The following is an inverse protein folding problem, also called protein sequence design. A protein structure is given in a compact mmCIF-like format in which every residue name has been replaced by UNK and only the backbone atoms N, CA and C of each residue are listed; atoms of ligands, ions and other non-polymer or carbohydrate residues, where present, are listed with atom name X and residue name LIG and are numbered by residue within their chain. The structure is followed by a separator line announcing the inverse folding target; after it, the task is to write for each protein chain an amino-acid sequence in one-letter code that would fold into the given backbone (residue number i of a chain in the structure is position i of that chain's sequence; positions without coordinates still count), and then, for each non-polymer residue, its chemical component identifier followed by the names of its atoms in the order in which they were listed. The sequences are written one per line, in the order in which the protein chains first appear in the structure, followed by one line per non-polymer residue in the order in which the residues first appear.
data_IF_008952379942
#
_entry.id   IF_008952379942
#
_cell.length_a   1.000
_cell.length_b   1.000
_cell.length_c   1.000
_cell.angle_alpha   90.00
_cell.angle_beta   90.00
_cell.angle_gamma   90.00
#
_symmetry.space_group_name_H-M   'P 1'
#
loop_
_entity.id
_entity.type
_entity.pdbx_description
1 polymer ?
#
# COMPACT_ATOMS: atom_id res chain seq x y z
N UNK A 1 23.69 -2.72 4.29
CA UNK A 1 22.34 -2.64 4.17
C UNK A 1 21.64 -2.85 3.38
N UNK A 2 20.90 -4.11 2.96
CA UNK A 2 20.16 -3.62 2.11
C UNK A 2 18.33 -3.01 2.33
N UNK A 3 17.77 -2.19 1.69
CA UNK A 3 16.60 -1.97 2.15
C UNK A 3 15.89 -2.63 2.92
N UNK A 4 15.64 -3.82 1.86
CA UNK A 4 14.82 -4.93 2.67
C UNK A 4 15.21 -5.46 4.07
N UNK A 5 16.49 -5.74 4.85
CA UNK A 5 17.15 -5.78 5.65
C UNK A 5 16.71 -4.57 6.82
N UNK A 6 16.68 -3.61 6.23
CA UNK A 6 16.23 -2.33 7.40
C UNK A 6 15.27 -2.42 7.56
N UNK A 7 14.29 -2.53 6.72
CA UNK A 7 12.82 -3.10 7.24
C UNK A 7 12.56 -4.49 7.95
N UNK A 8 12.97 -5.46 7.58
CA UNK A 8 12.92 -6.61 8.34
C UNK A 8 13.21 -6.27 9.58
N UNK A 9 14.47 -5.43 10.06
CA UNK A 9 14.69 -5.42 11.44
C UNK A 9 14.33 -4.09 11.76
N UNK A 10 13.59 -3.30 11.50
CA UNK A 10 12.78 -2.26 12.01
C UNK A 10 11.45 -3.10 12.42
N UNK A 11 10.76 -4.17 11.63
CA UNK A 11 9.74 -4.58 11.90
C UNK A 11 9.96 -5.93 13.26
N UNK A 12 11.28 -6.58 13.25
CA UNK A 12 11.51 -7.57 14.31
C UNK A 12 11.13 -6.37 15.44
N UNK A 13 11.98 -4.77 15.42
CA UNK A 13 12.15 -4.44 16.55
C UNK A 13 11.13 -4.21 17.32
N UNK A 14 9.99 -3.19 16.37
CA UNK A 14 8.40 -3.36 17.07
C UNK A 14 7.77 -4.35 17.35
N UNK A 15 8.12 -5.75 16.81
CA UNK A 15 7.43 -6.79 17.58
C UNK A 15 8.13 -6.94 18.64
N UNK A 16 9.17 -7.08 18.98
CA UNK A 16 9.32 -7.53 20.38
C UNK A 16 9.32 -6.07 21.31
N UNK A 17 9.51 -5.03 21.04
CA UNK A 17 8.59 -3.59 21.43
C UNK A 17 7.05 -3.70 22.39
N UNK A 18 6.40 -4.55 21.31
CA UNK A 18 4.91 -4.25 21.81
C UNK A 18 4.57 -5.80 22.12
N UNK A 19 5.53 -6.67 22.85
CA UNK A 19 5.59 -8.17 22.78
C UNK A 19 6.98 -8.36 23.78
N UNK A 20 6.32 -7.90 25.00
CA UNK A 20 8.04 -8.20 25.25
C UNK A 20 8.45 -9.39 26.43
N UNK A 21 6.98 -9.57 27.08
CA UNK A 21 7.09 -10.76 27.89
C UNK A 21 7.22 -12.27 26.37
N UNK A 22 7.79 -12.02 25.21
CA UNK A 22 7.09 -13.06 24.54
C UNK A 22 8.54 -13.63 24.13
N UNK A 23 9.05 -15.64 23.88
CA UNK A 23 10.46 -15.33 23.85
C UNK A 23 10.67 -15.07 22.67
N UNK A 24 11.96 -14.41 22.43
CA UNK A 24 12.51 -13.65 21.95
C UNK A 24 13.10 -14.71 20.76
N UNK A 25 13.32 -16.14 20.36
CA UNK A 25 13.58 -17.05 19.63
C UNK A 25 12.40 -17.47 19.01
N UNK A 26 11.06 -17.20 19.70
CA UNK A 26 9.68 -17.75 18.85
C UNK A 26 9.42 -16.90 17.93
N UNK A 27 9.70 -15.39 17.88
CA UNK A 27 8.96 -14.12 17.21
C UNK A 27 9.15 -14.54 15.99
N UNK A 28 7.78 -14.62 14.83
CA UNK A 28 7.94 -14.99 13.93
C UNK A 28 8.48 -14.04 12.86
N UNK A 29 9.57 -14.14 12.14
CA UNK A 29 10.34 -13.25 11.02
C UNK A 29 9.26 -13.00 10.31
N UNK A 30 9.28 -11.22 10.15
CA UNK A 30 8.49 -10.44 8.92
C UNK A 30 8.89 -10.83 8.20
N UNK A 31 7.77 -11.48 7.29
CA UNK A 31 8.40 -11.60 5.24
C UNK A 31 8.26 -10.66 4.77
N UNK A 32 9.28 -10.16 3.59
CA UNK A 32 8.99 -8.73 3.15
C UNK A 32 9.71 -9.52 1.35
N UNK A 33 8.79 -8.89 0.35
CA UNK A 33 9.13 -8.91 -0.87
C UNK A 33 8.89 -8.16 -1.92
N UNK A 34 9.87 -7.24 -2.59
CA UNK A 34 9.36 -6.24 -2.75
C UNK A 34 9.43 -6.58 -4.87
N UNK A 35 9.14 -7.87 -5.23
CA UNK A 35 9.28 -8.08 -6.43
C UNK A 35 8.13 -8.18 -6.96
N UNK A 36 6.55 -7.86 -7.01
CA UNK A 36 5.75 -7.70 -7.32
C UNK A 36 4.76 -6.27 -6.81
N UNK A 37 4.24 -5.69 -7.40
CA UNK A 37 3.73 -4.63 -7.03
C UNK A 37 2.92 -4.59 -6.02
N UNK A 38 2.28 -5.60 -5.64
CA UNK A 38 1.69 -5.73 -4.34
C UNK A 38 2.59 -5.88 -3.11
N UNK A 39 3.66 -6.30 -3.31
CA UNK A 39 4.77 -6.95 -2.05
C UNK A 39 5.27 -5.32 -2.04
N UNK A 40 5.72 -4.45 -2.88
CA UNK A 40 6.58 -3.75 -2.88
C UNK A 40 5.33 -2.69 -1.98
N UNK A 41 4.56 -2.57 -2.42
CA UNK A 41 3.51 -1.84 -1.62
C UNK A 41 3.62 -2.10 -0.34
N UNK A 42 3.22 -3.58 -0.03
CA UNK A 42 3.49 -3.61 1.17
C UNK A 42 4.69 -3.07 1.88
N UNK A 43 5.63 -3.15 1.17
CA UNK A 43 6.73 -2.87 2.06
C UNK A 43 7.07 -1.31 2.52
N UNK A 44 6.22 -0.57 1.57
CA UNK A 44 6.69 0.73 1.46
C UNK A 44 5.88 1.28 2.17
N UNK A 45 4.49 0.70 2.55
CA UNK A 45 3.00 0.96 3.90
C UNK A 45 3.91 0.70 5.18
N UNK A 46 4.45 -0.55 5.57
CA UNK A 46 4.81 -1.15 6.28
C UNK A 46 6.01 -0.35 7.15
N UNK A 47 6.85 0.27 6.16
CA UNK A 47 8.40 0.64 6.44
C UNK A 47 7.40 2.05 7.13
N UNK A 48 6.88 3.04 6.38
CA UNK A 48 6.50 4.04 6.75
C UNK A 48 5.50 3.90 8.05
N UNK A 49 4.75 3.59 8.07
CA UNK A 49 4.08 2.88 9.90
C UNK A 49 5.21 3.01 10.73
N UNK A 50 6.16 1.76 10.31
CA UNK A 50 7.00 1.76 11.22
C UNK A 50 7.84 2.71 11.98
N UNK A 51 7.87 3.54 11.18
CA UNK A 51 8.87 4.69 11.39
C UNK A 51 7.87 5.81 12.32
N UNK A 52 6.27 5.71 12.79
CA UNK A 52 6.01 6.15 12.81
C UNK A 52 4.75 7.21 12.11
N UNK A 53 4.82 7.40 10.97
CA UNK A 53 3.80 8.20 9.91
C UNK A 53 2.87 7.52 9.69
N UNK A 54 1.93 8.30 8.95
CA UNK A 54 0.89 7.63 8.76
C UNK A 54 0.85 7.10 6.84
N UNK A 55 0.39 6.10 6.35
CA UNK A 55 0.45 5.59 5.33
C UNK A 55 -0.61 4.40 4.77
N UNK A 56 -1.71 4.60 3.90
CA UNK A 56 -2.52 3.88 3.82
C UNK A 56 -2.21 2.99 1.79
N UNK A 57 -3.07 1.66 1.93
CA UNK A 57 -3.04 1.47 0.18
C UNK A 57 -4.27 1.89 -0.08
N UNK A 58 -4.52 2.61 -1.70
CA UNK A 58 -5.63 3.30 -2.07
C UNK A 58 -6.01 2.41 -2.93
N UNK A 59 -7.19 2.10 -3.14
CA UNK A 59 -8.10 1.51 -4.50
C UNK A 59 -8.85 2.07 -4.66
N UNK A 60 -8.80 2.40 -6.04
CA UNK A 60 -9.94 2.64 -7.06
C UNK A 60 -11.44 1.92 -7.48
N UNK A 61 -10.85 0.91 -7.42
CA UNK A 61 -12.21 -0.47 -7.34
C UNK A 61 -12.99 -0.16 -7.14
N UNK A 62 -14.14 -0.54 -7.83
CA UNK A 62 -15.83 -0.53 -6.87
C UNK A 62 -16.11 -1.44 -6.36
N UNK A 63 -16.97 -1.39 -5.63
CA UNK A 63 -17.21 -2.56 -4.98
C UNK A 63 -18.57 -3.79 -5.75
N UNK A 64 -18.53 -4.71 -5.62
CA UNK A 64 -19.23 -5.66 -6.10
C UNK A 64 -20.47 -5.92 -4.77
N UNK A 65 -21.51 -5.95 -5.00
CA UNK A 65 -22.64 -6.26 -4.08
C UNK A 65 -22.98 -7.76 -4.99
N UNK A 66 -23.19 -8.82 -4.04
CA UNK A 66 -23.55 -10.16 -4.51
C UNK A 66 -24.93 -9.84 -3.46
N UNK A 67 -26.15 -10.07 -4.22
CA UNK A 67 -27.43 -10.00 -3.55
C UNK A 67 -28.00 -11.64 -4.14
N UNK A 68 -27.08 -12.71 -4.35
CA UNK A 68 -27.83 -14.06 -4.44
C UNK A 68 -28.04 -14.69 -3.32
N UNK A 69 -28.75 -15.58 -3.11
CA UNK A 69 -28.84 -16.43 -2.02
C UNK A 69 -29.37 -17.93 -3.40
N UNK A 70 -28.65 -19.09 -2.50
CA UNK A 70 -28.51 -20.24 -2.79
C UNK A 70 -29.98 -20.89 -1.78
N UNK A 71 -30.74 -21.35 -2.21
CA UNK A 71 -31.78 -22.05 -1.70
C UNK A 71 -31.55 -23.55 -2.17
N UNK A 72 -32.26 -24.48 -1.42
CA UNK A 72 -32.50 -25.98 -1.76
C UNK A 72 -34.35 -25.92 -1.62
N UNK A 73 -35.07 -26.53 -3.16
CA UNK A 73 -36.58 -26.81 -2.76
C UNK A 73 -36.72 -28.07 -1.99
N UNK A 74 -38.06 -28.27 -1.80
CA UNK A 74 -38.39 -29.63 -1.10
C UNK A 74 -37.80 -30.91 -1.94
N UNK A 75 -37.78 -30.50 -3.52
CA UNK A 75 -37.13 -31.63 -3.81
C UNK A 75 -35.88 -31.97 -3.88
N UNK A 76 -34.91 -31.31 -3.34
CA UNK A 76 -33.98 -31.27 -3.38
C UNK A 76 -32.62 -30.26 -4.11
N UNK A 77 -32.87 -29.84 -5.04
CA UNK A 77 -33.05 -29.39 -6.39
C UNK A 77 -31.93 -27.50 -5.43
N UNK A 78 -31.01 -27.03 -5.93
CA UNK A 78 -30.53 -26.05 -5.30
C UNK A 78 -30.51 -24.76 -6.70
N UNK A 79 -31.37 -23.56 -6.09
CA UNK A 79 -31.80 -22.34 -7.25
C UNK A 79 -31.08 -21.49 -6.42
N UNK A 80 -30.09 -20.60 -7.13
CA UNK A 80 -29.46 -19.37 -6.90
C UNK A 80 -30.50 -18.12 -7.59
N UNK A 81 -31.24 -17.05 -7.06
CA UNK A 81 -31.55 -16.44 -6.89
C UNK A 81 -31.12 -15.12 -6.46
N UNK A 82 -31.10 -13.71 -7.19
CA UNK A 82 -30.95 -12.63 -7.21
C UNK A 82 -29.76 -12.10 -7.98
N UNK A 83 -29.24 -10.70 -7.75
CA UNK A 83 -28.39 -10.10 -8.94
C UNK A 83 -27.22 -9.73 -8.31
N UNK A 84 -26.04 -9.54 -8.90
CA UNK A 84 -24.80 -8.72 -9.03
C UNK A 84 -24.52 -7.58 -9.28
N UNK A 85 -24.60 -6.49 -8.54
CA UNK A 85 -24.36 -5.03 -8.86
C UNK A 85 -23.15 -4.73 -8.32
N UNK A 86 -22.24 -3.82 -9.56
CA UNK A 86 -21.08 -3.40 -9.62
C UNK A 86 -21.37 -1.78 -9.30
N UNK A 87 -20.73 -1.52 -7.72
CA UNK A 87 -21.02 0.15 -7.82
C UNK A 87 -19.45 0.98 -7.92
N UNK A 88 -19.69 1.81 -9.03
CA UNK A 88 -18.56 2.71 -8.84
C UNK A 88 -17.94 3.01 -7.62
N UNK A 89 -16.52 3.24 -7.68
CA UNK A 89 -15.66 3.78 -6.76
C UNK A 89 -15.77 5.45 -6.84
N UNK A 90 -15.75 6.21 -5.68
CA UNK A 90 -16.22 7.29 -5.39
C UNK A 90 -14.66 7.61 -5.43
N UNK A 91 -13.41 7.06 -5.77
CA UNK A 91 -11.90 7.52 -5.93
C UNK A 91 -12.03 8.10 -7.00
N UNK A 92 -10.65 9.20 -7.14
CA UNK A 92 -10.06 9.74 -8.12
C UNK A 92 -9.63 8.81 -9.26
N UNK A 93 -9.46 8.64 -10.52
CA UNK A 93 -9.20 7.56 -11.26
C UNK A 93 -7.58 8.26 -11.24
N UNK A 94 -7.07 7.44 -11.33
CA UNK A 94 -5.01 7.36 -11.92
C UNK A 94 -4.76 8.26 -10.00
N UNK A 95 -5.75 7.40 -9.22
CA UNK A 95 -4.82 7.93 -7.84
C UNK A 95 -3.72 7.22 -7.85
N UNK A 96 -2.82 7.53 -6.81
CA UNK A 96 -1.18 6.95 -6.55
C UNK A 96 -1.81 5.37 -5.59
N UNK A 97 -0.71 4.49 -5.76
CA UNK A 97 -1.08 2.98 -5.01
C UNK A 97 -1.39 3.59 -3.57
N UNK A 98 -0.50 4.22 -2.93
CA UNK A 98 0.07 4.62 -1.59
C UNK A 98 -0.48 6.36 -1.27
N UNK A 99 -0.82 6.44 -0.29
CA UNK A 99 -0.97 7.82 0.40
C UNK A 99 -0.68 8.03 1.41
N UNK A 100 0.17 8.64 1.91
CA UNK A 100 1.47 9.02 3.14
C UNK A 100 1.19 10.68 3.69
N UNK A 101 1.32 10.49 4.78
CA UNK A 101 1.20 11.91 5.61
C UNK A 101 3.17 11.77 5.80
N UNK A 102 4.32 12.08 5.60
CA UNK A 102 5.81 12.02 6.37
C UNK A 102 6.19 13.11 6.65
N UNK A 103 6.61 13.66 8.07
CA UNK A 103 6.86 14.83 8.55
C UNK A 103 6.14 15.72 8.52
N UNK A 104 4.64 15.70 7.96
CA UNK A 104 3.75 16.51 8.03
C UNK A 104 3.69 16.78 6.64
N UNK A 105 4.34 16.50 5.37
CA UNK A 105 4.32 16.83 4.02
C UNK A 105 3.27 15.39 3.46
N UNK A 106 2.64 15.83 2.92
CA UNK A 106 1.61 14.93 1.93
C UNK A 106 2.40 14.20 0.51
N UNK A 107 2.25 12.61 0.64
CA UNK A 107 3.44 11.97 0.00
C UNK A 107 2.37 10.54 -1.29
N UNK A 108 2.08 11.12 -2.19
CA UNK A 108 1.71 10.05 -2.89
C UNK A 108 2.71 9.38 -3.59
N UNK A 109 2.67 7.64 -3.55
CA UNK A 109 3.51 6.83 -4.02
C UNK A 109 2.95 6.18 -5.49
N UNK A 110 3.48 6.17 -6.23
CA UNK A 110 2.83 5.12 -7.23
C UNK A 110 3.93 4.40 -7.98
N UNK A 111 3.32 2.62 -7.71
CA UNK A 111 4.36 1.82 -8.22
C UNK A 111 4.14 1.13 -9.45
N UNK A 112 5.08 1.40 -10.10
CA UNK A 112 5.62 0.48 -11.50
C UNK A 112 6.66 -0.68 -11.45
N UNK A 113 6.25 -1.64 -11.33
CA UNK A 113 7.20 -2.46 -11.50
C UNK A 113 7.98 -3.66 -12.91
N UNK A 114 8.90 -3.25 -13.39
CA UNK A 114 9.03 -4.14 -14.51
C UNK A 114 8.86 -3.22 -15.48
N UNK A 115 8.00 -3.66 -16.58
CA UNK A 115 7.72 -2.54 -18.09
C UNK A 115 6.78 -2.10 -17.69
N UNK A 116 5.85 -1.40 -16.51
CA UNK A 116 4.75 -0.66 -16.19
C UNK A 116 5.17 0.52 -16.79
N UNK A 117 4.55 1.39 -17.01
CA UNK A 117 4.15 2.72 -17.20
C UNK A 117 3.14 3.70 -16.51
N UNK A 118 3.49 4.50 -16.34
CA UNK A 118 2.45 5.80 -16.03
C UNK A 118 0.88 6.12 -17.28
N UNK A 119 0.20 5.59 -16.81
CA UNK A 119 -1.10 6.16 -17.62
C UNK A 119 -1.17 7.56 -17.71
N UNK A 120 -1.97 7.81 -18.97
CA UNK A 120 -2.07 9.19 -18.60
C UNK A 120 -3.73 10.47 -17.57
N UNK A 121 -3.96 9.39 -16.99
CA UNK A 121 -4.81 9.75 -15.55
C UNK A 121 -3.81 9.78 -14.67
N UNK A 122 -3.05 9.19 -14.35
CA UNK A 122 -1.93 8.72 -12.93
C UNK A 122 -1.14 10.23 -13.47
N UNK A 123 -0.75 10.75 -14.96
CA UNK A 123 -0.09 11.18 -15.05
C UNK A 123 -0.72 13.29 -14.80
N UNK A 124 -1.91 12.68 -15.16
CA UNK A 124 -2.71 14.11 -14.64
C UNK A 124 -2.92 14.29 -12.82
N UNK A 125 -3.24 12.99 -12.08
CA UNK A 125 -2.89 13.01 -10.54
C UNK A 125 -1.88 13.74 -10.34
N UNK A 126 -0.39 12.90 -10.90
CA UNK A 126 0.43 13.51 -10.55
C UNK A 126 0.88 15.06 -10.24
N UNK A 127 0.39 15.74 -11.74
CA UNK A 127 0.47 17.00 -11.55
C UNK A 127 -0.27 18.14 -10.86
N UNK A 128 -1.92 17.70 -10.50
CA UNK A 128 -2.96 17.99 -9.28
C UNK A 128 -2.05 17.97 -8.00
N UNK A 129 -1.51 17.18 -7.84
CA UNK A 129 -0.86 16.67 -6.42
C UNK A 129 0.31 17.58 -6.66
N UNK A 130 1.32 17.76 -7.45
CA UNK A 130 2.16 18.58 -7.73
C UNK A 130 2.60 19.87 -7.29
N UNK A 131 1.23 20.40 -7.93
CA UNK A 131 0.50 21.82 -8.05
C UNK A 131 0.20 22.07 -6.90
N UNK A 132 -0.56 21.03 -5.99
CA UNK A 132 -0.89 21.42 -4.16
C UNK A 132 -0.01 21.63 -3.79
N UNK A 133 1.48 21.25 -3.83
CA UNK A 133 2.66 21.58 -2.94
C UNK A 133 2.76 20.29 -2.07
N UNK A 134 2.09 18.89 -3.02
CA UNK A 134 2.37 17.22 -2.37
C UNK A 134 3.69 17.07 -3.36
N UNK A 135 3.82 15.82 -2.60
CA UNK A 135 5.27 14.92 -3.00
C UNK A 135 4.33 13.87 -3.93
N UNK A 136 4.83 13.59 -5.23
CA UNK A 136 4.46 12.52 -5.90
C UNK A 136 5.72 12.00 -6.22
N UNK A 137 5.66 10.07 -6.43
CA UNK A 137 7.11 9.39 -6.01
C UNK A 137 6.59 8.31 -7.46
N UNK A 138 7.21 7.91 -8.52
CA UNK A 138 7.28 6.83 -9.12
C UNK A 138 8.15 5.87 -8.49
N UNK A 139 7.92 4.88 -8.05
CA UNK A 139 8.65 3.74 -7.44
C UNK A 139 8.47 2.25 -8.15
N UNK A 140 10.29 1.95 -8.70
CA UNK A 140 9.94 0.33 -9.12
C UNK A 140 10.70 -0.77 -8.07
N UNK A 141 10.98 -0.27 -6.87
CA UNK A 141 11.53 -0.72 -6.18
C UNK A 141 11.76 -0.57 -4.55
N UNK A 142 11.68 -1.40 -3.72
CA UNK A 142 11.82 -0.59 -2.21
C UNK A 142 13.09 0.20 -1.84
N UNK A 143 14.34 -0.55 -2.09
CA UNK A 143 15.58 -0.01 -2.60
C UNK A 143 15.35 1.76 -2.80
N UNK A 144 14.84 2.25 -4.18
CA UNK A 144 14.62 3.22 -4.81
C UNK A 144 13.70 4.28 -3.41
N UNK A 145 12.71 3.53 -3.42
CA UNK A 145 11.89 4.25 -1.96
C UNK A 145 12.65 4.41 -0.63
N UNK A 146 13.49 3.40 -0.08
CA UNK A 146 14.28 3.95 0.70
C UNK A 146 15.23 4.81 0.88
N UNK A 147 16.09 4.76 -0.48
CA UNK A 147 17.04 6.05 -0.95
C UNK A 147 16.22 7.44 -0.62
N UNK A 148 15.22 7.55 -1.24
CA UNK A 148 14.39 8.55 -1.39
C UNK A 148 14.64 9.39 0.15
N UNK A 149 13.78 8.41 0.92
CA UNK A 149 13.52 8.31 2.52
C UNK A 149 14.86 9.38 3.38
N UNK A 150 15.69 8.53 3.04
CA UNK A 150 16.96 8.75 3.83
C UNK A 150 17.13 10.17 3.40
N UNK A 151 17.70 10.25 2.21
CA UNK A 151 17.79 11.53 1.62
C UNK A 151 16.86 12.81 1.93
N UNK A 152 15.39 12.41 1.95
CA UNK A 152 14.60 13.83 2.98
C UNK A 152 15.00 14.15 4.75
N UNK A 153 15.29 12.94 5.17
CA UNK A 153 15.69 12.87 6.88
C UNK A 153 16.92 13.48 6.88
N UNK A 154 17.89 13.71 5.95
CA UNK A 154 19.29 13.79 6.21
C UNK A 154 19.11 15.46 5.81
N UNK A 155 18.21 16.30 4.82
CA UNK A 155 17.47 17.53 4.63
C UNK A 155 16.31 17.79 4.73
N UNK A 156 16.21 17.93 5.67
CA UNK A 156 14.48 18.01 6.85
C UNK A 156 14.65 20.06 5.61
N UNK A 157 13.86 19.68 4.84
CA UNK A 157 13.36 21.22 4.11
C UNK A 157 13.09 21.90 5.27
N UNK A 158 13.69 23.30 4.96
CA UNK A 158 13.93 24.41 6.17
C UNK A 158 12.42 25.04 5.81
#
# INVERSE_FOLDING_TARGET
MTALQALHDLALHSKRANHPTFPEKLIPKPKFSDKTANGLTKCIVAFIRLQGFQAERVSVEGRVLDGRKTFQDAVGYRRTIGTVKRIRSSAQVGSADVSAIINGRSVKIEVKVGNDRQSQAQKEYQRQVEAAGGIYLLISSFQQFYDWYLQRQIHPAS
#
